data_IF_857098736385
#
_entry.id   IF_857098736385
#
_cell.length_a   1.000
_cell.length_b   1.000
_cell.length_c   1.000
_cell.angle_alpha   90.00
_cell.angle_beta   90.00
_cell.angle_gamma   90.00
#
_symmetry.space_group_name_H-M   'P 1'
#
loop_
_entity.id
_entity.type
_entity.pdbx_description
1 polymer ?
#
# COMPACT_ATOMS: atom_id res chain seq x y z
N UNK A 1 -15.16 18.46 17.41
CA UNK A 1 -14.03 18.89 17.65
C UNK A 1 -12.44 18.22 17.10
N UNK A 2 -11.99 18.72 15.61
CA UNK A 2 -10.78 18.11 14.77
C UNK A 2 -9.73 18.71 15.45
N UNK A 3 -9.43 17.90 16.72
CA UNK A 3 -7.98 18.77 17.15
C UNK A 3 -7.35 18.50 15.12
N UNK A 4 -6.35 19.65 15.08
CA UNK A 4 -5.77 19.46 13.86
C UNK A 4 -4.36 18.84 14.43
N UNK A 5 -4.22 17.99 13.97
CA UNK A 5 -3.44 16.77 14.45
C UNK A 5 -1.96 17.16 13.08
N UNK A 6 -0.31 17.67 14.16
CA UNK A 6 0.59 17.78 13.67
C UNK A 6 1.29 16.21 13.20
N UNK A 7 1.85 15.97 12.56
CA UNK A 7 2.84 15.09 12.47
C UNK A 7 4.68 15.43 12.28
N UNK A 8 5.12 14.79 13.00
CA UNK A 8 6.68 15.21 12.83
C UNK A 8 7.29 14.25 11.38
N UNK A 9 7.44 15.01 10.33
CA UNK A 9 7.84 14.33 9.53
C UNK A 9 9.34 13.25 9.34
N UNK A 10 10.07 13.53 10.81
CA UNK A 10 11.04 12.72 10.73
C UNK A 10 10.40 11.08 11.60
N UNK A 11 9.71 11.53 12.53
CA UNK A 11 9.06 10.04 12.62
C UNK A 11 7.94 9.60 11.95
N UNK A 12 7.46 9.94 11.11
CA UNK A 12 6.49 9.66 9.81
C UNK A 12 7.17 8.48 9.26
N UNK A 13 6.55 7.37 8.29
CA UNK A 13 6.28 6.80 7.41
C UNK A 13 5.02 6.49 6.48
N UNK A 14 5.51 7.13 5.44
CA UNK A 14 4.46 6.46 4.06
C UNK A 14 4.61 5.13 3.85
N UNK A 15 3.41 4.37 3.79
CA UNK A 15 3.26 2.90 3.73
C UNK A 15 2.75 3.09 2.16
N UNK A 16 3.18 2.61 1.12
CA UNK A 16 2.28 2.51 -0.12
C UNK A 16 2.27 1.10 -0.44
N UNK A 17 0.68 0.87 -0.28
CA UNK A 17 0.53 -0.94 -0.56
C UNK A 17 0.47 -1.02 -1.90
N UNK A 18 0.91 -1.82 -2.57
CA UNK A 18 0.77 -2.88 -3.50
C UNK A 18 0.37 -1.81 -5.09
N UNK A 19 0.99 -0.39 -4.85
CA UNK A 19 0.87 -0.07 -6.27
C UNK A 19 1.98 -0.33 -6.99
N UNK A 20 1.93 -1.45 -8.07
CA UNK A 20 2.33 -2.23 -9.09
C UNK A 20 1.78 -2.26 -10.17
N UNK A 21 2.75 -2.45 -11.10
CA UNK A 21 2.98 -2.88 -12.64
C UNK A 21 1.35 -3.62 -12.85
N UNK A 22 1.46 -4.57 -12.22
CA UNK A 22 0.54 -5.84 -12.35
C UNK A 22 -0.69 -5.64 -12.12
N UNK A 23 -0.90 -4.78 -11.03
CA UNK A 23 -2.37 -4.27 -10.84
C UNK A 23 -2.39 -2.77 -11.38
N UNK A 24 -2.03 -2.15 -11.76
CA UNK A 24 -2.37 -0.81 -12.71
C UNK A 24 -2.26 -0.90 -13.93
N UNK A 25 -0.86 -1.42 -14.24
CA UNK A 25 -0.15 -1.24 -15.79
C UNK A 25 -1.85 -1.83 -17.09
N UNK A 26 -2.16 -0.93 -17.94
CA UNK A 26 -2.37 -1.46 -19.30
C UNK A 26 -2.29 -3.00 -19.60
N UNK A 27 -1.24 -3.37 -19.64
CA UNK A 27 -0.44 -4.90 -19.53
C UNK A 27 -0.37 -6.01 -18.60
N UNK A 28 -0.70 -4.92 -17.29
CA UNK A 28 -0.58 -5.73 -16.20
C UNK A 28 -1.66 -7.09 -16.07
N UNK A 29 -1.60 -7.73 -14.97
CA UNK A 29 -2.47 -9.12 -14.50
C UNK A 29 -4.11 -8.73 -14.34
N UNK A 30 -3.75 -7.64 -13.49
CA UNK A 30 -5.47 -7.50 -13.35
C UNK A 30 -5.79 -6.50 -14.67
N UNK A 31 -5.34 -5.83 -15.51
CA UNK A 31 -5.90 -5.41 -16.51
C UNK A 31 -6.64 -6.22 -17.41
N UNK A 32 -5.79 -7.63 -17.49
CA UNK A 32 -6.11 -8.78 -18.25
C UNK A 32 -7.56 -9.28 -17.84
N UNK A 33 -7.37 -9.26 -16.39
CA UNK A 33 -8.81 -9.65 -15.44
C UNK A 33 -10.03 -8.94 -15.85
N UNK A 34 -9.47 -7.60 -16.25
CA UNK A 34 -10.80 -6.55 -16.12
C UNK A 34 -11.22 -6.52 -15.32
N UNK A 35 -10.64 -6.42 -14.19
CA UNK A 35 -10.60 -6.13 -12.09
C UNK A 35 -9.62 -4.42 -11.86
N UNK A 36 -9.11 -3.68 -12.43
CA UNK A 36 -8.81 -2.15 -12.48
C UNK A 36 -10.35 -1.55 -12.68
N UNK A 37 -10.12 -0.61 -11.38
CA UNK A 37 -10.73 0.34 -11.89
C UNK A 37 -10.79 1.51 -12.10
N UNK A 38 -11.56 2.95 -12.08
CA UNK A 38 -10.78 3.80 -12.80
C UNK A 38 -10.28 4.86 -11.83
N UNK A 39 -10.82 4.64 -10.15
CA UNK A 39 -10.00 4.87 -8.97
C UNK A 39 -8.81 4.49 -8.95
N UNK A 40 -8.60 3.35 -8.93
CA UNK A 40 -7.09 2.85 -9.14
C UNK A 40 -5.98 3.33 -9.96
N UNK A 41 -6.46 3.51 -10.83
CA UNK A 41 -5.03 4.38 -12.01
C UNK A 41 -5.19 6.06 -11.70
N UNK A 42 -5.65 6.64 -10.83
CA UNK A 42 -5.49 7.64 -10.40
C UNK A 42 -4.35 7.92 -9.00
N UNK A 43 -4.40 6.84 -8.63
CA UNK A 43 -3.95 6.66 -7.33
C UNK A 43 -2.33 7.17 -7.46
N UNK A 44 -1.55 6.73 -8.29
CA UNK A 44 -0.09 6.89 -8.24
C UNK A 44 -0.29 8.32 -8.19
N UNK A 45 -0.95 9.36 -9.03
CA UNK A 45 -0.78 10.90 -9.45
C UNK A 45 -1.31 11.70 -8.07
N UNK A 46 -2.45 10.78 -7.15
CA UNK A 46 -2.14 11.45 -5.84
C UNK A 46 -1.38 11.09 -4.66
N UNK A 47 -0.49 10.09 -4.94
CA UNK A 47 0.07 9.34 -3.65
C UNK A 47 1.45 10.04 -3.64
N UNK A 48 1.96 10.15 -5.17
CA UNK A 48 3.38 10.52 -5.55
C UNK A 48 3.89 12.16 -5.33
N UNK A 49 3.12 12.97 -5.14
CA UNK A 49 3.16 14.18 -4.06
C UNK A 49 3.27 14.47 -2.64
N UNK A 50 2.45 13.19 -1.96
CA UNK A 50 2.52 12.72 -0.42
C UNK A 50 3.37 12.34 -0.29
N UNK A 51 4.26 11.34 -0.84
CA UNK A 51 5.45 11.04 -0.70
C UNK A 51 6.67 11.44 -1.16
N UNK A 52 6.91 12.48 -1.79
CA UNK A 52 7.94 13.82 -2.31
C UNK A 52 7.79 15.04 -1.22
N UNK A 53 6.71 15.25 -1.13
CA UNK A 53 6.49 15.88 0.25
C UNK A 53 7.21 15.31 1.48
N UNK A 54 6.65 14.49 2.29
CA UNK A 54 6.76 13.52 3.21
C UNK A 54 8.39 13.36 3.63
N UNK A 55 9.07 12.76 1.82
CA UNK A 55 10.33 12.50 2.01
C UNK A 55 11.24 14.15 1.72
N UNK A 56 10.56 14.97 1.51
CA UNK A 56 11.51 16.18 1.55
C UNK A 56 11.70 16.98 3.05
N UNK A 57 10.89 16.49 3.72
CA UNK A 57 10.79 17.38 5.17
C UNK A 57 11.56 16.32 6.20
N UNK A 58 12.06 15.02 5.75
CA UNK A 58 12.91 13.66 6.50
C UNK A 58 11.95 12.67 6.91
N UNK A 59 11.02 12.69 6.32
CA UNK A 59 10.03 11.25 6.33
C UNK A 59 11.07 10.37 5.85
N UNK A 60 10.02 9.03 5.95
CA UNK A 60 10.23 7.66 5.34
C UNK A 60 9.23 7.12 4.23
N UNK A 61 9.50 6.98 3.18
CA UNK A 61 8.53 6.26 2.60
C UNK A 61 9.03 4.54 2.55
N UNK A 62 8.15 3.63 2.29
CA UNK A 62 7.74 2.08 1.99
C UNK A 62 7.07 1.51 1.46
N UNK A 63 7.37 0.96 0.40
CA UNK A 63 6.40 0.51 -0.73
C UNK A 63 6.19 -1.05 -0.29
N UNK A 64 5.22 -1.57 -0.16
CA UNK A 64 5.03 -3.23 -0.55
C UNK A 64 4.55 -3.57 -1.51
N UNK A 65 5.65 -4.73 -2.07
CA UNK A 65 5.49 -5.69 -3.37
C UNK A 65 4.23 -7.01 -2.94
N UNK A 66 2.98 -7.20 -3.09
CA UNK A 66 2.31 -8.72 -3.67
C UNK A 66 3.35 -9.42 -4.34
N UNK A 67 4.09 -10.80 -3.83
CA UNK A 67 4.68 -11.43 -4.50
C UNK A 67 4.05 -12.67 -5.35
N UNK A 68 4.21 -13.24 -6.12
CA UNK A 68 4.02 -14.39 -6.01
C UNK A 68 5.43 -15.48 -6.58
N UNK A 69 5.50 -15.87 -5.86
CA UNK A 69 6.74 -17.25 -5.95
C UNK A 69 6.73 -18.05 -6.81
N UNK A 70 7.24 -18.55 -8.29
CA UNK A 70 7.52 -19.29 -8.18
C UNK A 70 7.47 -20.68 -7.66
N UNK A 71 6.77 -22.01 -8.23
CA UNK A 71 7.35 -23.06 -7.89
C UNK A 71 8.66 -23.87 -8.82
N UNK A 72 9.10 -25.29 -8.43
CA UNK A 72 10.16 -25.75 -10.01
C UNK A 72 9.84 -25.51 -11.32
N UNK A 73 8.19 -25.51 -11.29
CA UNK A 73 7.68 -25.43 -12.90
C UNK A 73 7.74 -24.02 -13.67
N UNK A 74 8.24 -23.16 -12.51
CA UNK A 74 7.63 -21.67 -12.82
C UNK A 74 6.04 -21.58 -12.41
N UNK A 75 5.22 -22.20 -12.03
CA UNK A 75 3.35 -21.69 -11.97
C UNK A 75 4.02 -21.17 -10.57
N UNK A 76 2.86 -19.96 -10.39
CA UNK A 76 2.67 -19.06 -9.33
C UNK A 76 2.30 -20.01 -7.78
N UNK A 77 3.00 -20.05 -6.75
CA UNK A 77 3.00 -20.81 -5.68
C UNK A 77 1.70 -19.68 -5.34
N UNK A 78 0.71 -20.30 -5.01
CA UNK A 78 -0.41 -19.11 -5.22
C UNK A 78 -1.53 -20.33 -4.34
N UNK A 79 -2.82 -20.06 -3.18
CA UNK A 79 -3.57 -20.95 -2.81
C UNK A 79 -4.52 -21.44 -4.15
N UNK A 80 -5.55 -22.43 -3.94
CA UNK A 80 -6.74 -22.44 -4.83
C UNK A 80 -7.68 -21.61 -4.47
N UNK A 81 -8.07 -21.21 -3.42
CA UNK A 81 -8.78 -20.10 -2.88
C UNK A 81 -8.67 -18.88 -3.83
N UNK A 82 -6.92 -18.42 -3.80
CA UNK A 82 -7.03 -16.88 -4.22
C UNK A 82 -7.08 -17.18 -6.03
N UNK A 83 -6.66 -18.19 -6.68
CA UNK A 83 -6.67 -18.97 -8.13
C UNK A 83 -8.92 -18.62 -8.15
N UNK A 84 -9.03 -19.11 -7.34
CA UNK A 84 -10.82 -19.36 -7.62
C UNK A 84 -11.80 -17.78 -7.69
N UNK A 85 -10.96 -16.81 -6.76
CA UNK A 85 -11.61 -15.23 -6.74
C UNK A 85 -10.31 -14.94 -7.91
N UNK A 86 -9.64 -15.22 -8.89
CA UNK A 86 -8.29 -14.71 -9.95
C UNK A 86 -8.01 -14.92 -10.13
N UNK A 87 -8.83 -16.47 -11.30
CA UNK A 87 -9.05 -17.16 -12.67
C UNK A 87 -7.50 -16.27 -13.38
N UNK A 88 -7.40 -15.58 -13.50
CA UNK A 88 -6.81 -14.43 -14.58
C UNK A 88 -5.14 -14.91 -13.96
N UNK A 89 -4.76 -15.23 -12.90
CA UNK A 89 -3.83 -14.78 -13.10
C UNK A 89 -2.60 -16.31 -13.43
N UNK A 90 -1.70 -16.24 -13.60
CA UNK A 90 -0.66 -16.73 -14.72
C UNK A 90 0.45 -16.82 -14.23
N UNK A 91 1.52 -17.87 -14.54
CA UNK A 91 3.28 -17.96 -14.60
C UNK A 91 3.38 -16.46 -14.99
N UNK A 92 4.07 -16.23 -14.56
CA UNK A 92 5.04 -15.02 -14.07
C UNK A 92 4.50 -13.40 -13.78
N UNK A 93 3.55 -13.18 -13.34
CA UNK A 93 2.47 -12.15 -12.64
C UNK A 93 3.20 -12.23 -11.26
N UNK A 94 3.15 -11.00 -11.05
CA UNK A 94 4.03 -10.87 -9.74
C UNK A 94 5.23 -11.70 -9.32
N UNK A 95 6.25 -11.90 -10.38
CA UNK A 95 6.88 -12.54 -9.97
C UNK A 95 8.45 -12.00 -9.46
N UNK A 96 9.18 -12.63 -8.94
CA UNK A 96 10.03 -11.67 -8.35
C UNK A 96 11.13 -10.93 -9.38
N UNK A 97 11.25 -9.90 -8.81
CA UNK A 97 12.22 -9.23 -10.24
C UNK A 97 11.30 -8.55 -11.34
N UNK A 98 9.84 -9.46 -11.51
CA UNK A 98 9.40 -8.68 -13.21
C UNK A 98 9.11 -7.20 -12.86
N UNK A 99 8.69 -6.99 -14.20
CA UNK A 99 8.42 -5.54 -14.46
C UNK A 99 6.78 -5.59 -13.97
N UNK A 100 6.17 -6.08 -13.81
CA UNK A 100 4.64 -6.32 -13.52
C UNK A 100 4.94 -6.24 -11.98
N UNK A 101 5.99 -7.05 -11.10
CA UNK A 101 6.30 -6.59 -10.19
C UNK A 101 6.45 -5.35 -9.23
N UNK A 102 7.57 -4.64 -10.07
CA UNK A 102 7.63 -3.53 -10.06
C UNK A 102 6.49 -2.29 -9.39
N UNK A 103 7.03 -1.37 -8.53
CA UNK A 103 5.75 -0.07 -8.05
C UNK A 103 5.38 0.13 -9.79
N UNK A 104 4.70 1.20 -9.80
CA UNK A 104 4.50 2.55 -10.67
C UNK A 104 6.26 3.10 -11.33
N UNK A 105 5.67 3.78 -12.37
CA UNK A 105 7.16 4.40 -12.57
C UNK A 105 6.89 5.78 -11.55
N UNK A 106 5.84 6.11 -11.33
CA UNK A 106 5.64 7.34 -10.58
C UNK A 106 5.98 7.50 -8.88
N UNK A 107 6.85 6.08 -8.99
CA UNK A 107 6.94 6.33 -7.44
C UNK A 107 8.21 6.01 -6.64
N UNK A 108 8.86 5.46 -7.78
CA UNK A 108 10.26 4.93 -7.93
C UNK A 108 11.09 5.81 -6.88
N UNK A 109 11.27 7.26 -7.84
CA UNK A 109 12.62 8.01 -6.97
C UNK A 109 12.23 8.14 -5.72
N UNK A 110 10.77 7.89 -5.34
CA UNK A 110 10.34 8.23 -3.85
C UNK A 110 10.47 7.22 -2.55
N UNK A 111 10.46 6.06 -3.11
CA UNK A 111 10.93 4.93 -1.87
C UNK A 111 12.50 4.43 -1.84
N UNK A 112 12.21 4.46 -0.30
CA UNK A 112 13.45 4.19 0.50
C UNK A 112 13.33 2.59 0.73
N UNK A 113 12.46 1.90 0.79
CA UNK A 113 12.54 0.64 1.08
C UNK A 113 11.26 -0.10 0.31
N UNK A 114 11.41 -1.17 -0.36
CA UNK A 114 10.65 -1.86 -0.83
C UNK A 114 10.52 -3.28 0.21
N UNK A 115 9.73 -4.01 0.14
CA UNK A 115 9.26 -5.17 0.95
C UNK A 115 8.32 -6.02 0.32
N UNK A 116 9.03 -7.19 -0.01
CA UNK A 116 8.20 -8.54 -0.90
C UNK A 116 7.30 -9.03 -0.12
N UNK A 117 5.99 -9.00 -0.21
CA UNK A 117 4.98 -9.63 0.82
C UNK A 117 4.13 -10.66 0.20
N UNK A 118 3.81 -11.49 0.51
CA UNK A 118 3.19 -13.46 0.31
C UNK A 118 1.46 -13.01 0.79
N UNK A 119 1.21 -11.86 1.67
CA UNK A 119 0.14 -11.90 2.24
C UNK A 119 -0.21 -10.36 2.45
N UNK A 120 -1.36 -10.47 2.41
CA UNK A 120 -2.08 -8.47 2.92
C UNK A 120 -1.64 -7.96 3.60
N UNK A 121 -1.29 -8.23 4.69
CA UNK A 121 -0.37 -7.22 5.43
C UNK A 121 1.37 -6.78 5.27
N UNK A 122 1.64 -5.31 4.82
CA UNK A 122 3.23 -5.64 4.69
C UNK A 122 3.82 -6.05 5.75
N UNK A 123 3.20 -6.11 6.82
CA UNK A 123 4.21 -6.04 7.77
C UNK A 123 4.62 -8.16 8.24
N UNK A 124 3.39 -8.88 7.28
CA UNK A 124 3.76 -10.03 7.61
C UNK A 124 4.95 -10.53 7.07
N UNK A 125 5.56 -11.62 7.41
CA UNK A 125 7.09 -11.99 7.32
C UNK A 125 7.75 -11.36 6.22
N UNK A 126 8.06 -9.74 6.46
CA UNK A 126 8.83 -8.74 6.50
C UNK A 126 10.09 -8.84 7.05
N UNK A 127 10.91 -7.46 6.67
CA UNK A 127 11.51 -6.48 7.24
C UNK A 127 11.03 -5.30 7.76
N UNK A 128 9.85 -4.78 7.79
CA UNK A 128 8.93 -3.43 7.42
C UNK A 128 8.87 -3.18 8.86
N UNK A 129 8.61 -3.67 10.19
CA UNK A 129 8.75 -3.10 11.19
C UNK A 129 9.99 -3.16 11.68
N UNK A 130 10.96 -3.70 11.54
CA UNK A 130 12.30 -3.52 11.91
C UNK A 130 12.96 -2.65 11.35
N UNK A 131 12.79 -1.91 10.12
CA UNK A 131 12.91 -0.82 9.72
C UNK A 131 12.84 0.14 10.33
N UNK A 132 11.42 0.43 10.26
CA UNK A 132 10.99 1.20 10.71
C UNK A 132 11.19 1.84 11.94
N UNK A 133 11.18 0.69 13.16
CA UNK A 133 11.70 0.57 14.51
C UNK A 133 13.24 1.14 14.45
N UNK A 134 14.23 0.98 13.28
CA UNK A 134 15.27 1.79 13.57
C UNK A 134 15.43 3.08 13.23
N UNK A 135 14.47 3.37 11.93
CA UNK A 135 14.39 4.78 11.62
C UNK A 135 13.19 5.62 12.47
N UNK A 136 13.37 4.92 13.79
CA UNK A 136 12.68 6.02 14.86
C UNK A 136 11.18 6.47 14.43
N UNK A 137 10.45 5.69 13.74
CA UNK A 137 9.15 5.70 13.39
C UNK A 137 8.17 5.20 14.26
N UNK A 138 7.27 6.25 14.64
CA UNK A 138 6.22 6.39 15.52
C UNK A 138 4.45 6.30 14.75
N UNK A 139 4.65 6.74 13.70
CA UNK A 139 3.53 7.32 12.81
C UNK A 139 3.44 6.61 11.53
N UNK A 140 2.75 5.73 11.06
CA UNK A 140 2.73 5.44 9.81
C UNK A 140 1.13 5.78 8.99
N UNK A 141 1.57 5.92 7.89
CA UNK A 141 0.60 6.60 7.37
C UNK A 141 0.27 5.86 6.16
N UNK A 142 -0.71 5.36 5.73
CA UNK A 142 -1.28 4.14 4.68
C UNK A 142 -1.73 4.47 3.69
N UNK A 143 -1.63 4.18 2.24
CA UNK A 143 -1.83 4.13 0.91
C UNK A 143 -2.10 2.71 0.18
N UNK A 144 -2.78 2.90 -0.68
CA UNK A 144 -2.44 1.98 -2.06
C UNK A 144 -3.96 1.40 -2.12
N UNK A 145 -3.59 0.30 -2.72
CA UNK A 145 -5.02 -1.20 -2.97
C UNK A 145 -4.38 -2.50 -2.07
N UNK A 146 -5.99 -2.77 -1.80
CA UNK A 146 -6.84 -2.41 -1.82
C UNK A 146 -7.46 -2.03 -0.58
N UNK A 147 -8.56 -1.24 -0.42
CA UNK A 147 -8.73 -0.49 1.26
C UNK A 147 -9.41 -1.49 2.07
N UNK A 148 -10.12 -2.32 1.96
CA UNK A 148 -10.44 -3.85 2.53
C UNK A 148 -9.67 -4.82 2.39
N UNK A 149 -8.68 -4.89 1.89
CA UNK A 149 -7.53 -6.08 1.95
C UNK A 149 -6.07 -5.50 2.26
N UNK A 150 -5.02 -5.42 1.71
CA UNK A 150 -3.43 -5.12 1.97
C UNK A 150 -3.39 -3.80 3.14
N UNK A 151 -4.49 -2.89 2.36
CA UNK A 151 -4.59 -1.35 3.24
C UNK A 151 -4.75 -1.55 4.93
N UNK A 152 -5.99 -2.31 4.65
CA UNK A 152 -6.40 -2.78 6.32
C UNK A 152 -5.83 -3.60 6.84
N UNK A 153 -5.07 -4.65 6.12
CA UNK A 153 -4.35 -5.87 7.28
C UNK A 153 -3.22 -5.20 7.76
N UNK A 154 -2.34 -3.89 6.87
CA UNK A 154 -1.63 -2.98 7.20
C UNK A 154 -1.66 -2.38 8.22
N UNK A 155 -2.95 -1.58 8.13
CA UNK A 155 -3.12 -1.13 9.44
C UNK A 155 -3.56 -1.38 10.53
N UNK A 156 -4.55 -2.54 10.85
CA UNK A 156 -4.40 -3.23 12.13
C UNK A 156 -2.78 -3.64 12.58
N UNK A 157 -2.02 -4.27 11.62
CA UNK A 157 -1.21 -4.72 11.52
C UNK A 157 0.28 -3.58 12.63
N UNK A 158 -0.29 -1.99 11.83
CA UNK A 158 0.71 -1.36 12.48
C UNK A 158 -0.03 -0.81 14.15
N UNK A 159 -1.67 -0.85 14.27
CA UNK A 159 -1.95 -0.49 15.07
C UNK A 159 -1.25 -1.68 16.62
N UNK A 160 -1.68 -3.16 16.13
CA UNK A 160 -1.47 -3.70 17.43
C UNK A 160 0.48 -3.82 17.65
N UNK A 161 1.15 -3.02 16.63
CA UNK A 161 2.40 -2.62 16.90
C UNK A 161 2.70 -1.42 17.40
N UNK A 162 1.69 -0.89 18.21
CA UNK A 162 1.54 0.25 18.95
C UNK A 162 2.23 1.70 17.90
N UNK A 163 2.34 1.63 16.53
CA UNK A 163 2.47 2.62 15.77
C UNK A 163 1.04 3.58 15.74
N UNK A 164 1.11 5.16 15.28
CA UNK A 164 0.07 5.81 15.20
C UNK A 164 -0.10 5.95 13.77
N UNK A 165 -1.49 5.67 13.71
CA UNK A 165 -2.35 4.91 12.26
C UNK A 165 -2.52 5.84 11.69
N UNK A 166 -2.55 6.63 10.19
CA UNK A 166 -3.32 7.39 9.67
C UNK A 166 -3.57 6.35 8.16
N UNK A 167 -4.46 6.46 7.71
CA UNK A 167 -5.43 6.03 6.10
C UNK A 167 -5.66 7.11 5.15
N UNK A 168 -4.85 7.58 4.50
CA UNK A 168 -5.50 8.06 3.49
C UNK A 168 -6.56 7.94 2.30
N UNK A 169 -7.79 8.52 2.57
CA UNK A 169 -8.68 8.25 2.58
C UNK A 169 -8.61 7.97 0.82
N UNK A 170 -8.56 9.17 0.31
CA UNK A 170 -8.58 9.49 -1.77
C UNK A 170 -6.85 8.62 -1.95
N UNK A 171 -6.44 8.18 -0.76
CA UNK A 171 -4.72 7.45 -1.55
C UNK A 171 -4.96 6.55 -1.42
N UNK A 172 -6.35 5.43 -0.74
CA UNK A 172 -6.72 4.35 -1.23
C UNK A 172 -7.75 3.88 -1.85
N UNK A 173 -8.09 3.07 -2.99
CA UNK A 173 -9.01 2.63 -3.08
C UNK A 173 -9.46 1.00 -3.43
N UNK A 174 -10.69 0.32 -3.18
CA UNK A 174 -11.04 -0.75 -3.85
C UNK A 174 -12.16 -1.26 -5.10
N UNK A 175 -12.02 -2.64 -4.55
CA UNK A 175 -13.09 -2.89 -6.07
C UNK A 175 -14.65 -2.40 -6.68
N UNK A 176 -14.95 -2.04 -4.98
CA UNK A 176 -16.18 -0.96 -5.05
C UNK A 176 -16.49 0.20 -4.12
N UNK A 177 -16.68 1.14 -4.40
CA UNK A 177 -16.50 2.17 -3.40
C UNK A 177 -17.34 2.07 -2.15
N UNK A 178 -18.82 1.14 -2.15
CA UNK A 178 -19.32 0.36 -0.58
C UNK A 178 -18.20 -0.20 -0.16
N UNK A 179 -17.11 -1.12 -0.85
CA UNK A 179 -16.27 -1.88 0.07
C UNK A 179 -15.37 -1.23 0.90
N UNK A 180 -14.97 0.29 -0.22
CA UNK A 180 -13.96 1.07 0.16
C UNK A 180 -13.93 2.35 1.57
N UNK A 181 -15.60 3.31 1.50
CA UNK A 181 -16.41 3.53 2.51
C UNK A 181 -16.39 2.77 3.78
N UNK A 182 -17.04 1.10 3.81
CA UNK A 182 -16.99 0.51 4.68
C UNK A 182 -15.79 0.11 5.41
N UNK A 183 -14.68 0.16 4.81
CA UNK A 183 -13.30 0.18 5.58
C UNK A 183 -12.96 1.08 6.18
N UNK A 184 -12.66 2.42 5.39
CA UNK A 184 -12.63 3.47 5.74
C UNK A 184 -13.29 4.01 6.93
N UNK A 185 -14.64 3.62 7.44
CA UNK A 185 -15.08 3.69 8.68
C UNK A 185 -14.97 2.64 9.71
N UNK A 186 -14.39 1.63 9.34
CA UNK A 186 -14.40 0.75 10.18
C UNK A 186 -12.51 1.45 10.56
N UNK A 187 -11.94 1.55 9.90
CA UNK A 187 -10.33 1.96 9.96
C UNK A 187 -10.17 3.16 10.95
N UNK A 188 -11.30 3.97 10.83
CA UNK A 188 -11.28 4.95 11.37
C UNK A 188 -11.32 5.09 13.60
N UNK A 189 -11.82 3.57 13.76
CA UNK A 189 -11.46 2.54 14.84
C UNK A 189 -10.50 2.65 15.11
N UNK A 190 -9.46 2.34 14.60
CA UNK A 190 -7.84 2.14 15.04
C UNK A 190 -6.78 3.02 14.76
N UNK A 191 -7.51 4.28 14.15
CA UNK A 191 -6.62 5.29 13.44
C UNK A 191 -7.67 6.78 12.99
N UNK A 192 -6.48 7.17 12.43
CA UNK A 192 -7.06 8.81 11.81
C UNK A 192 -7.38 8.44 10.15
N UNK A 193 -8.68 9.19 9.98
CA UNK A 193 -8.78 8.62 8.28
C UNK A 193 -8.74 9.96 7.86
N UNK A 194 -7.99 10.65 7.02
CA UNK A 194 -8.04 11.89 6.27
C UNK A 194 -7.63 11.95 4.44
N UNK A 195 -7.84 12.67 4.05
CA UNK A 195 -6.92 13.12 2.80
C UNK A 195 -5.70 13.38 2.47
N UNK A 196 -5.40 13.02 1.39
CA UNK A 196 -3.57 13.23 1.09
C UNK A 196 -3.65 14.67 1.23
N UNK A 197 -4.41 15.45 0.58
CA UNK A 197 -4.04 16.72 1.20
C UNK A 197 -3.98 17.76 2.44
N UNK A 198 -4.85 16.55 3.41
CA UNK A 198 -5.21 16.93 4.44
C UNK A 198 -3.82 16.58 5.35
N UNK A 199 -3.30 15.59 5.54
CA UNK A 199 -1.87 14.96 5.93
C UNK A 199 -0.81 16.07 5.34
N UNK A 200 -0.41 16.29 4.08
CA UNK A 200 0.36 17.32 3.71
C UNK A 200 0.65 18.65 4.60
N UNK A 201 -1.06 19.07 4.72
CA UNK A 201 -1.00 20.22 5.37
C UNK A 201 -0.54 20.15 6.81
N UNK A 202 -0.90 19.10 7.57
CA UNK A 202 -0.80 18.53 9.03
C UNK A 202 0.92 18.21 9.07
N UNK A 203 2.12 18.15 8.02
CA UNK A 203 3.22 17.72 8.34
C UNK A 203 3.66 18.80 9.07
N UNK A 204 4.68 18.69 9.94
CA UNK A 204 5.73 20.03 10.87
C UNK A 204 7.02 19.13 10.86
#
# INVERSE_FOLDING_TARGET
MTQNSKFAAASTALIIVDLQNDFLSPQGAYARGKTVSADALLLPARVAPVAQTLKAQGGYVAASQFTLWPDAKGEPMVSSHLLEKRPFLRKGDFAPGSVGQDNVPELKDSVDLVVCKVAYSAFFNTQLDWVLRKAGIETVVICGIVTNGGVASTARDAHVRDYSVVVLSDGCTAFSNALHQASLADLASIGQVMTCDTFVNSLV
#
